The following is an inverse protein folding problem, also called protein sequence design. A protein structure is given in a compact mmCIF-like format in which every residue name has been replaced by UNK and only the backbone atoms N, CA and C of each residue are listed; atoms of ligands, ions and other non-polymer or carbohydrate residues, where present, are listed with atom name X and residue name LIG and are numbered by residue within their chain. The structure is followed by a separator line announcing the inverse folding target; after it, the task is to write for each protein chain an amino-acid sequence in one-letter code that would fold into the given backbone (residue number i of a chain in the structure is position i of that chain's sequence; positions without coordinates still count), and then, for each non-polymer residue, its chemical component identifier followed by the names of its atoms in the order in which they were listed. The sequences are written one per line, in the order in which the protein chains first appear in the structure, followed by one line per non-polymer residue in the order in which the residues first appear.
data_IF_825630242956
#
_entry.id   IF_825630242956
#
_cell.length_a   1.000
_cell.length_b   1.000
_cell.length_c   1.000
_cell.angle_alpha   90.00
_cell.angle_beta   90.00
_cell.angle_gamma   90.00
#
_symmetry.space_group_name_H-M   'P 1'
#
loop_
_entity.id
_entity.type
_entity.pdbx_description
1 polymer ?
#
# COMPACT_ATOMS: atom_id res chain seq x y z
N UNK A 1 24.53 7.91 11.79
CA UNK A 1 23.91 6.64 10.38
C UNK A 1 22.79 7.41 9.71
N UNK A 2 22.84 7.82 8.41
CA UNK A 2 21.94 8.12 7.76
C UNK A 2 20.98 7.60 8.01
N UNK A 3 20.05 8.43 7.75
CA UNK A 3 18.39 7.63 7.44
C UNK A 3 17.77 7.85 6.55
N UNK A 4 17.18 6.84 5.96
CA UNK A 4 16.57 7.21 4.50
C UNK A 4 14.74 7.14 4.57
N UNK A 5 14.32 7.95 4.23
CA UNK A 5 12.51 7.70 4.45
C UNK A 5 12.63 7.74 3.10
N UNK A 6 11.37 6.21 3.23
CA UNK A 6 10.85 5.68 1.97
C UNK A 6 9.10 6.10 2.00
N UNK A 7 8.99 6.97 0.91
CA UNK A 7 7.65 8.08 1.33
C UNK A 7 6.78 7.00 -0.24
N UNK A 8 5.73 7.05 0.22
CA UNK A 8 4.51 6.27 -0.35
C UNK A 8 4.21 7.49 -1.45
N UNK A 9 4.67 7.69 -2.50
CA UNK A 9 4.29 8.54 -3.61
C UNK A 9 2.96 8.45 -3.78
N UNK A 10 2.42 7.74 -3.92
CA UNK A 10 0.75 8.03 -4.22
C UNK A 10 0.16 8.52 -3.50
N UNK A 11 0.01 7.87 -2.29
CA UNK A 11 -0.52 8.87 -0.94
C UNK A 11 -0.29 9.90 -0.88
N UNK A 12 1.05 10.42 -1.13
CA UNK A 12 1.53 11.89 -1.37
C UNK A 12 0.77 12.75 -1.66
N UNK A 13 0.75 12.20 -3.69
CA UNK A 13 0.37 13.05 -4.61
C UNK A 13 -1.10 13.26 -4.60
N UNK A 14 -1.91 11.95 -4.15
CA UNK A 14 -2.84 12.07 -3.63
C UNK A 14 -3.70 12.79 -2.90
N UNK A 15 -3.26 13.06 -1.97
CA UNK A 15 -3.31 14.48 -0.58
C UNK A 15 -2.43 15.51 -0.93
N UNK A 16 -2.00 15.66 -1.70
CA UNK A 16 -1.77 16.98 -2.23
C UNK A 16 -2.99 17.68 -3.58
N UNK A 17 -2.85 17.15 -4.26
CA UNK A 17 -4.15 16.90 -5.61
C UNK A 17 -5.60 17.73 -4.75
N UNK A 18 -5.58 16.38 -3.93
CA UNK A 18 -7.15 16.68 -3.24
C UNK A 18 -6.85 18.14 -2.49
N UNK A 19 -5.77 18.52 -1.74
CA UNK A 19 -6.03 19.76 -0.74
C UNK A 19 -5.76 21.40 -1.69
N UNK A 20 -5.44 21.06 -2.91
CA UNK A 20 -5.02 22.21 -3.70
C UNK A 20 -6.31 22.21 -4.67
N UNK A 21 -7.30 21.32 -4.86
CA UNK A 21 -8.70 21.14 -5.88
C UNK A 21 -9.32 21.86 -5.12
N UNK A 22 -10.41 22.73 -5.48
CA UNK A 22 -11.65 23.24 -5.48
C UNK A 22 -12.53 22.70 -6.78
N UNK A 23 -13.53 21.85 -5.75
CA UNK A 23 -14.37 20.85 -6.60
C UNK A 23 -15.65 21.56 -6.42
N UNK A 24 -16.65 21.80 -7.91
CA UNK A 24 -17.83 22.01 -7.48
C UNK A 24 -18.62 20.82 -7.79
N UNK A 25 -19.72 20.28 -6.89
CA UNK A 25 -20.78 19.74 -7.42
C UNK A 25 -21.60 20.22 -8.49
N UNK A 26 -21.70 19.87 -9.49
CA UNK A 26 -22.66 20.20 -10.49
C UNK A 26 -23.83 19.50 -10.40
N UNK A 27 -25.24 19.23 -9.89
CA UNK A 27 -26.22 18.51 -10.32
C UNK A 27 -26.91 19.03 -11.40
N UNK A 28 -27.26 18.26 -12.48
CA UNK A 28 -28.13 18.33 -13.90
C UNK A 28 -29.08 17.56 -13.27
N UNK A 29 -30.20 17.92 -13.94
CA UNK A 29 -31.40 16.97 -13.92
C UNK A 29 -31.39 16.98 -15.71
N UNK A 30 -30.84 15.78 -16.23
CA UNK A 30 -30.94 15.36 -17.35
C UNK A 30 -32.09 13.97 -17.29
N UNK A 31 -33.21 13.61 -17.79
CA UNK A 31 -33.94 12.14 -17.84
C UNK A 31 -34.32 11.75 -16.91
N UNK A 32 -34.26 12.25 -15.75
CA UNK A 32 -34.49 11.85 -14.18
C UNK A 32 -33.49 10.92 -13.64
N UNK A 33 -32.03 11.21 -14.15
CA UNK A 33 -31.26 10.76 -13.62
C UNK A 33 -30.07 12.27 -12.95
N UNK A 34 -29.97 11.98 -12.02
CA UNK A 34 -28.75 12.86 -11.74
C UNK A 34 -27.23 12.69 -11.73
N UNK A 35 -26.98 13.81 -12.83
CA UNK A 35 -25.63 13.04 -13.25
C UNK A 35 -24.72 14.31 -12.25
N UNK A 36 -24.23 13.52 -11.43
CA UNK A 36 -22.89 14.60 -10.93
C UNK A 36 -21.83 14.71 -11.43
N UNK A 37 -21.32 15.95 -12.09
CA UNK A 37 -20.40 16.37 -12.61
C UNK A 37 -19.15 17.06 -11.71
N UNK A 38 -18.09 16.45 -11.35
CA UNK A 38 -16.79 16.98 -10.33
C UNK A 38 -16.61 18.04 -11.36
N UNK A 39 -16.72 19.41 -11.41
CA UNK A 39 -16.13 20.18 -12.35
C UNK A 39 -14.67 21.47 -10.78
N UNK A 40 -13.88 21.14 -10.93
CA UNK A 40 -12.77 21.97 -10.52
C UNK A 40 -11.80 22.34 -11.23
N UNK A 41 -11.38 23.10 -10.80
CA UNK A 41 -9.61 23.52 -11.38
C UNK A 41 -8.57 23.74 -10.11
N UNK A 42 -7.29 23.35 -10.09
CA UNK A 42 -6.46 23.54 -9.40
C UNK A 42 -4.96 24.44 -10.11
N UNK A 43 -4.60 24.48 -8.93
CA UNK A 43 -3.02 25.71 -9.53
C UNK A 43 -2.10 25.19 -9.17
N UNK A 44 -1.50 24.77 -10.69
CA UNK A 44 0.13 24.09 -10.45
C UNK A 44 0.72 24.34 -9.90
N UNK A 45 1.16 25.40 -9.48
CA UNK A 45 2.00 26.20 -8.60
C UNK A 45 1.78 26.04 -7.46
N UNK A 46 0.56 26.13 -6.26
CA UNK A 46 0.07 25.80 -5.36
C UNK A 46 0.44 24.67 -5.08
N UNK A 47 -0.09 23.70 -6.39
CA UNK A 47 0.47 22.04 -5.86
C UNK A 47 2.06 22.03 -6.03
N UNK A 48 2.48 23.00 -6.63
CA UNK A 48 4.20 22.63 -6.16
C UNK A 48 4.88 23.06 -4.95
N UNK A 49 4.03 24.07 -4.63
CA UNK A 49 4.61 24.35 -3.50
C UNK A 49 4.14 23.69 -1.99
N UNK A 50 2.75 23.11 -2.06
CA UNK A 50 2.37 21.95 -0.88
C UNK A 50 3.08 20.80 -1.49
N UNK A 51 3.40 20.02 -2.37
CA UNK A 51 4.17 18.82 -2.38
C UNK A 51 5.49 18.74 -1.98
N UNK A 52 6.27 19.74 -2.35
CA UNK A 52 7.68 20.18 -1.92
C UNK A 52 8.06 20.49 -0.10
N UNK A 53 6.87 21.20 0.33
CA UNK A 53 6.67 21.76 1.73
C UNK A 53 6.65 20.33 2.41
N UNK A 54 5.58 19.40 1.53
CA UNK A 54 4.80 18.22 2.77
C UNK A 54 5.85 17.18 2.29
N UNK A 55 7.00 17.12 1.34
CA UNK A 55 7.74 16.38 1.28
C UNK A 55 9.27 16.92 2.31
N UNK A 56 9.12 17.77 2.88
CA UNK A 56 10.00 18.71 3.84
C UNK A 56 9.58 18.38 4.89
N UNK A 57 8.48 18.43 5.37
CA UNK A 57 7.46 17.80 6.28
C UNK A 57 7.87 16.62 6.88
N UNK A 58 7.57 15.48 5.94
CA UNK A 58 7.89 14.51 5.85
C UNK A 58 9.05 13.96 6.57
N UNK A 59 10.30 14.59 6.01
CA UNK A 59 11.71 14.02 6.16
C UNK A 59 12.45 15.16 7.42
N UNK A 60 11.45 16.03 8.13
CA UNK A 60 11.61 16.56 9.45
C UNK A 60 10.93 15.83 10.31
N UNK A 61 9.84 14.63 10.04
CA UNK A 61 9.11 13.97 11.29
C UNK A 61 9.83 13.10 11.15
N UNK A 62 9.99 12.16 9.91
CA UNK A 62 10.52 10.70 10.00
C UNK A 62 12.15 11.20 10.71
N UNK A 63 12.78 12.56 10.67
CA UNK A 63 13.97 12.52 11.11
C UNK A 63 15.49 12.01 9.90
N UNK A 64 14.86 12.35 8.79
CA UNK A 64 15.67 11.72 7.90
C UNK A 64 16.49 12.96 6.82
N UNK A 65 18.03 12.16 6.72
CA UNK A 65 19.04 13.17 5.75
C UNK A 65 18.31 12.41 4.09
N UNK A 66 17.56 11.65 3.93
CA UNK A 66 17.51 11.20 2.47
C UNK A 66 15.78 10.93 2.41
N UNK A 67 15.70 11.12 1.18
CA UNK A 67 14.34 10.39 0.52
C UNK A 67 14.61 9.62 -0.53
N UNK A 68 13.64 8.72 -0.68
CA UNK A 68 13.22 8.16 -2.25
C UNK A 68 11.77 7.97 -1.79
N UNK A 69 10.47 7.95 -2.99
CA UNK A 69 9.51 8.19 -3.41
C UNK A 69 9.02 6.95 -4.19
N UNK A 70 8.46 6.04 -3.87
CA UNK A 70 7.84 5.18 -4.55
C UNK A 70 6.45 5.70 -5.50
N UNK A 71 6.17 5.18 -6.75
CA UNK A 71 5.04 5.31 -7.41
C UNK A 71 4.70 4.09 -7.59
N UNK A 72 3.06 3.66 -8.19
CA UNK A 72 2.74 2.47 -8.76
C UNK A 72 3.10 2.92 -10.42
N UNK A 73 3.18 1.47 -10.86
CA UNK A 73 2.93 1.30 -12.35
C UNK A 73 1.51 1.46 -13.03
N UNK A 74 1.29 2.65 -13.66
CA UNK A 74 0.06 3.18 -14.29
C UNK A 74 -0.74 2.42 -14.95
N UNK A 75 0.67 1.29 -15.34
CA UNK A 75 -0.26 0.64 -16.82
C UNK A 75 -0.44 -1.27 -16.58
N UNK A 76 -0.11 -1.15 -15.29
CA UNK A 76 -0.71 -2.86 -14.95
C UNK A 76 -0.25 -3.22 -13.64
N UNK A 77 -0.13 -4.35 -13.26
CA UNK A 77 -0.39 -4.95 -11.36
C UNK A 77 -0.22 -6.57 -11.56
N UNK A 78 0.75 -7.00 -10.79
CA UNK A 78 0.66 -8.08 -11.36
C UNK A 78 -0.40 -9.11 -10.19
N UNK A 79 -0.93 -8.58 -9.26
CA UNK A 79 -2.34 -8.95 -8.88
C UNK A 79 -3.28 -9.72 -9.63
N UNK A 80 -3.58 -8.58 -10.85
CA UNK A 80 -4.45 -8.72 -11.98
C UNK A 80 -4.26 -10.32 -12.56
N UNK A 81 -2.70 -11.15 -13.00
CA UNK A 81 -2.78 -12.66 -12.85
C UNK A 81 -2.92 -13.30 -11.87
N UNK A 82 -3.15 -12.85 -10.42
CA UNK A 82 -3.87 -13.87 -9.42
C UNK A 82 -5.04 -13.60 -9.47
N UNK A 83 -5.72 -12.80 -9.45
CA UNK A 83 -7.29 -12.64 -9.46
C UNK A 83 -7.47 -11.28 -10.43
N UNK A 84 -8.16 -11.12 -11.98
CA UNK A 84 -8.66 -10.51 -12.37
C UNK A 84 -9.70 -9.24 -11.95
N UNK A 85 -10.15 -9.72 -10.77
CA UNK A 85 -11.25 -8.74 -10.54
C UNK A 85 -10.52 -7.85 -9.55
N UNK A 86 -9.08 -7.85 -9.22
CA UNK A 86 -8.35 -7.30 -8.45
C UNK A 86 -8.29 -5.37 -8.90
N UNK A 87 -9.10 -4.66 -7.58
CA UNK A 87 -9.36 -3.60 -7.98
C UNK A 87 -10.51 -2.68 -9.13
N UNK A 88 -10.86 -3.99 -9.45
CA UNK A 88 -11.79 -3.54 -10.43
C UNK A 88 -13.34 -2.80 -10.23
N UNK A 89 -13.96 -3.08 -8.86
CA UNK A 89 -14.73 -2.32 -8.39
C UNK A 89 -14.39 -0.94 -7.68
N UNK A 90 -13.16 -0.54 -7.78
CA UNK A 90 -12.91 0.75 -8.02
C UNK A 90 -13.41 1.92 -9.26
N UNK A 91 -14.10 2.77 -8.52
CA UNK A 91 -14.67 3.68 -9.63
C UNK A 91 -13.59 5.46 -9.45
N UNK A 92 -12.40 5.16 -8.57
CA UNK A 92 -11.81 6.31 -8.30
C UNK A 92 -11.67 7.13 -9.30
N UNK A 93 -12.52 8.64 -9.51
CA UNK A 93 -11.95 9.45 -10.36
C UNK A 93 -10.72 9.83 -9.67
N UNK A 94 -9.51 10.52 -10.37
CA UNK A 94 -8.30 10.45 -9.81
C UNK A 94 -8.10 12.24 -9.48
N UNK A 95 -7.95 13.09 -8.41
CA UNK A 95 -8.04 15.01 -8.38
C UNK A 95 -7.33 15.25 -9.37
N UNK A 96 -7.50 16.19 -9.76
CA UNK A 96 -7.26 17.27 -10.97
C UNK A 96 -5.95 17.16 -11.17
N UNK A 97 -4.96 17.47 -10.32
CA UNK A 97 -3.57 17.73 -10.33
C UNK A 97 -2.89 16.05 -10.22
N UNK A 98 -3.40 15.34 -10.33
CA UNK A 98 -2.91 13.68 -9.55
C UNK A 98 -1.60 13.41 -11.04
N UNK A 99 -1.91 13.19 -12.47
CA UNK A 99 -1.08 12.73 -13.18
C UNK A 99 -0.09 13.85 -13.42
N UNK A 100 -0.63 15.39 -13.14
CA UNK A 100 0.75 16.14 -13.48
C UNK A 100 1.58 16.26 -12.18
N UNK A 101 1.16 16.03 -11.38
CA UNK A 101 2.16 16.00 -9.83
C UNK A 101 3.11 15.01 -9.67
N UNK A 102 2.38 13.85 -10.36
CA UNK A 102 3.45 12.35 -10.38
C UNK A 102 4.98 12.52 -11.40
N UNK A 103 3.98 13.36 -12.53
CA UNK A 103 5.23 13.45 -13.63
C UNK A 103 6.14 15.17 -13.46
N UNK A 104 5.68 15.65 -12.80
CA UNK A 104 6.58 16.98 -11.65
C UNK A 104 7.54 16.27 -11.12
N UNK A 105 7.39 15.35 -9.91
CA UNK A 105 7.70 14.64 -9.17
C UNK A 105 9.26 13.70 -9.87
N UNK A 106 8.66 13.07 -11.00
CA UNK A 106 9.74 12.48 -11.80
C UNK A 106 10.70 13.48 -12.18
N UNK A 107 10.50 15.15 -12.47
CA UNK A 107 11.33 15.65 -13.12
C UNK A 107 12.08 16.79 -12.42
N UNK A 108 11.75 16.49 -11.18
CA UNK A 108 12.35 17.35 -10.20
C UNK A 108 13.67 16.58 -9.39
N UNK A 109 14.02 15.85 -9.79
CA UNK A 109 15.45 15.26 -9.60
C UNK A 109 15.30 14.00 -8.33
N UNK A 110 13.79 14.23 -7.94
CA UNK A 110 13.94 13.58 -6.70
C UNK A 110 14.16 12.21 -7.09
N UNK A 111 14.92 11.00 -5.91
CA UNK A 111 14.86 9.56 -6.37
C UNK A 111 13.74 9.00 -6.13
N UNK A 112 13.34 8.78 -7.70
CA UNK A 112 12.00 7.56 -7.52
C UNK A 112 12.87 6.38 -7.66
N UNK A 113 11.41 5.50 -7.36
CA UNK A 113 11.40 4.02 -7.70
C UNK A 113 9.92 3.86 -7.85
N UNK A 114 9.84 3.86 -9.53
CA UNK A 114 8.62 2.69 -10.03
C UNK A 114 9.11 1.54 -10.75
N UNK A 115 8.28 0.66 -10.88
CA UNK A 115 8.55 -0.99 -11.52
C UNK A 115 7.34 -1.50 -12.34
N UNK A 116 7.86 -1.90 -13.38
CA UNK A 116 6.35 -2.38 -14.43
C UNK A 116 5.89 -3.61 -13.21
N UNK A 117 4.28 -3.47 -13.40
CA UNK A 117 3.69 -4.12 -12.28
C UNK A 117 3.61 -4.27 -11.40
N UNK A 118 4.16 -3.38 -10.60
CA UNK A 118 4.67 -2.88 -8.86
C UNK A 118 3.36 -1.78 -9.30
N UNK A 119 2.77 -1.98 -7.59
CA UNK A 119 1.94 -1.36 -6.55
C UNK A 119 3.02 -0.65 -6.19
N UNK A 120 3.03 0.84 -5.82
CA UNK A 120 4.33 1.40 -4.53
C UNK A 120 3.90 0.80 -3.63
N UNK A 121 3.04 0.24 -3.20
CA UNK A 121 3.15 -0.49 -1.76
C UNK A 121 4.51 -1.60 -1.39
N UNK A 122 4.19 -2.03 -3.07
CA UNK A 122 5.49 -3.54 -3.49
C UNK A 122 6.85 -3.36 -3.68
N UNK A 123 6.93 -1.35 -4.22
CA UNK A 123 7.90 -1.12 -4.66
C UNK A 123 8.66 -1.16 -3.07
N UNK A 124 7.43 -0.59 -1.81
CA UNK A 124 8.48 0.15 -1.10
C UNK A 124 8.46 -0.88 0.29
N UNK A 125 8.01 -2.21 0.30
CA UNK A 125 8.18 -3.18 0.73
C UNK A 125 9.52 -3.84 0.15
N UNK A 126 9.78 -4.08 -0.80
CA UNK A 126 10.98 -4.28 -1.53
C UNK A 126 12.03 -3.75 -0.74
N UNK A 127 11.89 -2.17 -1.23
CA UNK A 127 13.13 -1.24 -0.51
C UNK A 127 13.27 -1.12 1.05
N UNK A 128 12.39 -1.31 1.40
CA UNK A 128 12.40 -1.61 3.11
C UNK A 128 12.69 -2.38 3.93
N UNK A 129 12.77 -3.82 3.08
CA UNK A 129 13.18 -5.48 3.40
C UNK A 129 14.68 -5.24 3.41
N UNK A 130 14.91 -4.73 1.82
CA UNK A 130 16.67 -5.28 1.21
C UNK A 130 17.16 -4.18 1.70
N UNK A 131 18.65 -4.61 1.98
CA UNK A 131 19.89 -3.75 2.61
C UNK A 131 20.72 -3.41 1.79
N UNK A 132 20.49 -4.27 0.31
CA UNK A 132 21.43 -3.92 -1.12
C UNK A 132 20.92 -3.13 -1.50
N UNK A 133 19.73 -2.71 -1.91
CA UNK A 133 19.35 -1.39 -2.39
C UNK A 133 19.73 -0.18 -1.76
N UNK A 134 18.91 0.38 -0.51
CA UNK A 134 19.13 1.53 0.55
C UNK A 134 19.78 1.05 1.46
N UNK A 135 20.73 1.00 2.10
CA UNK A 135 21.75 0.84 3.10
C UNK A 135 21.55 1.98 4.25
N UNK A 136 21.48 1.61 5.62
CA UNK A 136 21.27 2.05 6.75
C UNK A 136 20.17 1.94 7.27
N UNK A 137 19.65 3.03 8.37
CA UNK A 137 18.32 2.71 8.94
C UNK A 137 17.45 3.43 7.68
N UNK A 138 16.22 3.22 7.84
CA UNK A 138 15.07 3.21 7.03
C UNK A 138 13.86 3.48 7.82
N UNK A 139 12.94 4.48 7.24
CA UNK A 139 11.72 4.73 7.73
C UNK A 139 10.28 4.76 6.68
N UNK A 140 9.74 3.82 6.57
CA UNK A 140 8.32 3.92 5.82
C UNK A 140 7.78 5.15 6.50
N UNK A 141 7.17 6.32 5.38
CA UNK A 141 6.14 6.53 5.29
C UNK A 141 4.72 6.90 4.42
N UNK A 142 4.03 6.74 5.21
CA UNK A 142 2.63 6.33 4.20
C UNK A 142 1.44 6.40 5.68
N UNK A 143 0.01 6.99 4.86
CA UNK A 143 -1.16 6.81 5.65
C UNK A 143 -1.87 4.92 5.71
N UNK A 144 -1.30 4.52 4.79
CA UNK A 144 -2.12 2.67 4.89
C UNK A 144 -1.55 1.88 5.66
N UNK A 145 -2.22 1.46 6.67
CA UNK A 145 -2.35 0.48 7.69
C UNK A 145 -1.77 -0.78 7.27
N UNK A 146 -2.04 -1.16 6.07
CA UNK A 146 -1.25 -2.43 5.39
C UNK A 146 0.31 -2.43 4.97
N UNK A 147 0.56 -1.29 5.48
CA UNK A 147 2.18 -1.99 5.58
C UNK A 147 2.81 -2.13 7.12
N UNK A 148 1.52 -2.64 8.07
CA UNK A 148 2.06 -3.74 9.33
C UNK A 148 2.36 -4.84 8.69
N UNK A 149 2.08 -5.02 7.46
CA UNK A 149 2.50 -6.64 6.74
C UNK A 149 4.40 -6.65 6.61
N UNK A 150 4.92 -5.77 6.59
CA UNK A 150 6.28 -5.63 6.22
C UNK A 150 6.96 -4.93 7.56
N UNK A 151 7.91 -5.92 7.72
CA UNK A 151 9.17 -5.75 8.58
C UNK A 151 9.73 -4.41 8.73
N UNK A 152 9.33 -3.15 9.42
CA UNK A 152 9.93 -1.84 9.10
C UNK A 152 9.80 -0.88 10.22
N UNK A 153 10.24 0.26 10.19
CA UNK A 153 10.15 0.95 11.18
C UNK A 153 9.19 1.93 10.20
N UNK A 154 8.14 2.66 10.49
CA UNK A 154 6.78 2.74 10.13
C UNK A 154 6.66 4.52 10.78
N UNK A 155 6.02 5.10 9.95
CA UNK A 155 5.59 6.38 10.22
C UNK A 155 4.52 6.83 9.30
N UNK A 156 3.24 6.16 10.71
CA UNK A 156 1.83 6.38 9.64
C UNK A 156 1.30 7.64 10.41
N UNK A 157 0.61 8.68 9.33
CA UNK A 157 0.74 9.65 9.45
C UNK A 157 -1.39 9.25 9.82
N UNK A 158 -1.68 9.71 10.81
CA UNK A 158 -3.11 9.23 11.42
C UNK A 158 -4.04 10.38 10.69
N UNK A 159 -5.38 10.22 10.10
CA UNK A 159 -6.29 11.19 9.77
C UNK A 159 -6.29 12.51 11.09
N UNK A 160 -6.32 11.80 12.26
CA UNK A 160 -6.39 13.18 13.18
C UNK A 160 -5.58 13.92 13.69
N UNK A 161 -4.73 13.71 12.95
CA UNK A 161 -3.56 14.62 13.00
C UNK A 161 -2.49 14.13 14.05
N UNK A 162 -3.05 12.76 15.04
CA UNK A 162 -1.83 11.79 15.92
C UNK A 162 -1.37 11.07 15.05
N UNK A 163 -0.02 11.57 14.41
CA UNK A 163 1.11 10.47 13.90
C UNK A 163 1.50 9.41 14.81
N UNK A 164 1.57 8.45 14.39
CA UNK A 164 2.07 7.40 14.87
C UNK A 164 3.63 6.81 14.40
N UNK A 165 4.51 6.68 14.95
CA UNK A 165 5.61 5.62 14.65
C UNK A 165 5.70 4.45 15.48
N UNK A 166 5.76 3.60 14.84
CA UNK A 166 5.93 2.08 15.20
C UNK A 166 7.14 1.55 14.43
N UNK A 167 7.79 0.37 15.77
CA UNK A 167 8.88 -0.74 14.58
C UNK A 167 7.82 -1.93 14.56
N UNK A 168 7.46 -2.60 13.54
CA UNK A 168 7.20 -3.77 13.17
C UNK A 168 8.01 -4.35 12.92
N UNK A 169 8.30 -5.75 13.67
CA UNK A 169 9.13 -6.93 13.59
C UNK A 169 8.65 -7.69 12.64
N UNK A 170 9.70 -8.58 12.64
CA UNK A 170 9.09 -10.08 11.39
C UNK A 170 7.76 -10.77 12.27
N UNK A 171 8.13 -10.86 13.00
CA UNK A 171 6.56 -11.73 14.07
C UNK A 171 5.50 -10.72 13.37
N UNK A 172 5.70 -9.63 13.89
CA UNK A 172 4.31 -8.85 13.63
C UNK A 172 3.85 -8.73 12.46
N UNK A 173 5.01 -8.16 11.52
CA UNK A 173 4.42 -8.39 9.78
C UNK A 173 4.01 -9.45 9.37
N UNK A 174 4.41 -10.65 9.52
CA UNK A 174 3.86 -12.39 9.25
C UNK A 174 2.78 -12.60 9.85
N UNK A 175 2.38 -11.89 11.21
CA UNK A 175 0.90 -12.04 11.44
C UNK A 175 -0.08 -11.59 10.81
N UNK A 176 0.49 -9.75 10.83
CA UNK A 176 -0.71 -9.36 10.32
C UNK A 176 -1.17 -9.41 8.47
N UNK A 177 0.37 -10.47 7.83
CA UNK A 177 0.00 -11.13 6.49
C UNK A 177 -0.75 -11.78 6.74
N UNK A 178 -0.79 -13.04 7.62
CA UNK A 178 -1.90 -14.34 8.13
C UNK A 178 -3.05 -13.76 8.27
N UNK A 179 -3.32 -12.83 9.11
CA UNK A 179 -4.13 -11.91 9.78
C UNK A 179 -5.15 -11.33 8.48
N UNK A 180 -4.50 -10.43 7.36
CA UNK A 180 -5.03 -10.24 6.20
C UNK A 180 -5.55 -10.97 4.87
N UNK A 181 -4.63 -12.51 5.39
CA UNK A 181 -5.61 -13.92 4.64
C UNK A 181 -6.41 -14.20 4.88
N UNK A 182 -6.52 -14.20 6.10
CA UNK A 182 -8.07 -14.69 6.75
C UNK A 182 -9.30 -13.85 6.37
N UNK A 183 -9.09 -12.31 6.52
CA UNK A 183 -9.99 -11.31 7.10
C UNK A 183 -10.31 -10.43 5.29
N UNK A 184 -9.32 -10.97 4.54
CA UNK A 184 -9.39 -10.25 3.24
C UNK A 184 -9.73 -8.79 2.98
N UNK A 185 -9.71 -8.60 1.94
CA UNK A 185 -9.81 -6.90 1.57
C UNK A 185 -10.86 -6.88 0.65
N UNK A 186 -12.28 -6.22 1.23
CA UNK A 186 -12.90 -5.67 -0.10
C UNK A 186 -13.08 -4.79 -1.23
N UNK A 187 -12.37 -3.42 -0.43
CA UNK A 187 -11.74 -2.33 -1.22
C UNK A 187 -10.89 -3.25 -2.64
N UNK A 188 -9.74 -4.16 -2.12
CA UNK A 188 -8.96 -4.38 -2.97
C UNK A 188 -9.51 -5.63 -3.59
N UNK A 189 -10.97 -5.92 -3.73
CA UNK A 189 -11.19 -7.17 -4.80
C UNK A 189 -10.92 -8.57 -4.10
N UNK A 190 -10.97 -8.85 -2.82
CA UNK A 190 -10.17 -10.37 -2.36
C UNK A 190 -11.51 -10.21 -1.45
N UNK A 191 -11.90 -11.19 -1.06
CA UNK A 191 -13.04 -11.27 0.50
C UNK A 191 -12.67 -12.47 1.29
N UNK A 192 -11.01 -12.66 1.34
CA UNK A 192 -10.74 -13.71 2.58
C UNK A 192 -11.37 -15.09 2.62
N UNK A 193 -11.60 -15.32 3.84
CA UNK A 193 -12.05 -16.79 4.05
C UNK A 193 -13.39 -16.23 4.87
N UNK A 194 -14.83 -16.25 4.08
CA UNK A 194 -15.86 -16.01 4.29
C UNK A 194 -16.36 -16.70 5.87
N UNK A 195 -17.44 -16.23 6.84
CA UNK A 195 -17.38 -15.88 7.83
C UNK A 195 -16.41 -16.23 8.87
N UNK A 196 -15.31 -15.37 8.48
CA UNK A 196 -14.08 -15.54 9.36
C UNK A 196 -13.64 -13.84 9.43
N UNK A 197 -13.99 -13.70 10.06
CA UNK A 197 -14.04 -11.93 10.97
C UNK A 197 -12.60 -11.15 12.06
N UNK A 198 -12.67 -10.45 12.55
CA UNK A 198 -11.71 -9.99 13.34
C UNK A 198 -11.24 -11.28 14.48
N UNK A 199 -12.55 -11.38 15.30
CA UNK A 199 -12.34 -12.19 16.71
C UNK A 199 -11.75 -13.55 16.33
N UNK A 200 -12.36 -13.74 15.27
CA UNK A 200 -12.23 -15.65 14.99
C UNK A 200 -10.66 -15.56 14.10
N UNK A 201 -10.27 -14.76 13.16
CA UNK A 201 -8.82 -14.23 12.70
C UNK A 201 -7.69 -14.24 13.72
N UNK A 202 -7.95 -13.51 14.84
CA UNK A 202 -7.08 -13.50 16.36
C UNK A 202 -6.68 -14.60 16.93
N UNK A 203 -8.38 -15.17 17.58
CA UNK A 203 -8.42 -16.51 17.74
C UNK A 203 -7.39 -17.70 17.34
N UNK A 204 -7.66 -17.75 15.91
CA UNK A 204 -6.91 -18.69 14.83
C UNK A 204 -4.97 -18.37 15.19
N UNK A 205 -5.07 -17.64 14.97
CA UNK A 205 -3.58 -16.76 14.59
C UNK A 205 -2.79 -17.00 16.21
N UNK A 206 -3.34 -17.19 16.97
CA UNK A 206 -2.70 -16.76 18.54
C UNK A 206 -2.21 -15.04 18.56
N UNK A 207 -1.43 -14.37 19.36
CA UNK A 207 -0.25 -13.56 19.73
C UNK A 207 0.30 -13.39 18.98
N UNK A 208 0.94 -12.07 18.70
CA UNK A 208 2.19 -12.03 17.70
C UNK A 208 3.07 -12.62 18.36
N UNK A 209 3.82 -13.14 17.53
CA UNK A 209 4.86 -13.72 18.31
C UNK A 209 5.11 -15.09 18.77
N UNK A 210 4.11 -15.74 18.89
CA UNK A 210 3.47 -16.93 19.63
C UNK A 210 4.04 -18.03 18.41
N UNK A 211 3.23 -17.59 17.67
CA UNK A 211 3.30 -18.96 16.58
C UNK A 211 4.02 -18.04 15.54
N UNK A 212 5.40 -19.32 15.00
CA UNK A 212 5.87 -18.87 13.82
C UNK A 212 5.37 -18.84 12.41
N UNK A 213 5.32 -18.63 10.97
CA UNK A 213 4.27 -18.35 10.29
C UNK A 213 3.74 -19.74 9.44
N UNK A 214 4.67 -20.52 9.44
CA UNK A 214 4.55 -21.94 9.08
C UNK A 214 3.32 -22.95 9.53
N UNK A 215 3.08 -22.29 11.42
CA UNK A 215 2.21 -22.75 12.32
C UNK A 215 1.12 -21.74 11.63
N UNK A 216 1.07 -20.55 11.64
CA UNK A 216 -0.01 -19.95 11.26
C UNK A 216 -0.28 -20.41 9.96
N UNK A 217 0.12 -20.18 9.19
CA UNK A 217 -0.07 -20.39 7.65
C UNK A 217 -1.03 -22.11 7.98
N UNK A 218 -0.50 -23.23 8.23
CA UNK A 218 -1.19 -24.41 8.44
C UNK A 218 -2.78 -24.02 9.21
N UNK A 219 -2.29 -23.27 10.43
CA UNK A 219 -3.91 -22.69 10.45
C UNK A 219 -4.88 -21.68 9.54
N UNK A 220 -4.35 -20.92 8.96
CA UNK A 220 -5.26 -20.70 7.73
C UNK A 220 -5.63 -21.46 7.20
N UNK A 221 -4.75 -22.68 6.03
CA UNK A 221 -5.70 -23.96 5.54
C UNK A 221 -6.61 -24.05 6.30
N UNK A 222 -6.13 -25.04 7.43
CA UNK A 222 -7.48 -25.44 8.07
C UNK A 222 -8.93 -24.38 8.21
N UNK A 223 -8.80 -23.25 8.57
CA UNK A 223 -9.91 -22.06 8.79
C UNK A 223 -10.31 -22.41 7.00
N UNK A 224 -9.96 -22.40 6.38
CA UNK A 224 -10.47 -22.21 4.97
C UNK A 224 -10.81 -23.48 4.36
N UNK A 225 -10.22 -24.87 4.69
CA UNK A 225 -10.97 -26.20 4.61
C UNK A 225 -12.16 -26.18 5.88
N UNK A 226 -11.91 -25.95 6.69
CA UNK A 226 -13.64 -25.86 7.50
C UNK A 226 -14.22 -24.94 7.33
N UNK A 227 -13.96 -24.15 6.59
CA UNK A 227 -15.34 -23.38 5.36
C UNK A 227 -15.51 -24.09 3.78
N UNK A 228 -15.40 -25.07 3.66
CA UNK A 228 -15.54 -25.59 2.32
C UNK A 228 -14.53 -24.79 1.47
N UNK A 229 -13.74 -24.69 1.64
CA UNK A 229 -12.38 -23.85 0.79
C UNK A 229 -11.35 -24.76 0.34
N UNK A 230 -10.56 -24.74 -0.49
CA UNK A 230 -9.28 -25.46 -0.75
C UNK A 230 -8.28 -24.88 -0.39
N UNK A 231 -6.94 -25.17 -0.25
CA UNK A 231 -5.72 -24.84 0.35
C UNK A 231 -5.46 -23.37 -1.11
N UNK A 232 -6.06 -24.04 -2.25
CA UNK A 232 -5.32 -22.86 -3.26
C UNK A 232 -5.95 -21.65 -3.15
N UNK A 233 -7.51 -21.65 -2.57
CA UNK A 233 -8.07 -20.68 -2.23
C UNK A 233 -7.90 -19.58 -1.21
N UNK A 234 -6.74 -20.02 0.28
CA UNK A 234 -5.95 -19.45 1.01
C UNK A 234 -5.31 -19.01 0.17
N UNK A 235 -4.14 -19.84 -0.57
CA UNK A 235 -3.26 -19.31 -1.05
C UNK A 235 -3.20 -18.24 -2.11
N UNK A 236 -4.18 -18.65 -2.29
CA UNK A 236 -4.54 -16.81 -3.50
C UNK A 236 -4.92 -15.71 -2.84
N UNK A 237 -5.75 -15.96 -1.79
CA UNK A 237 -6.06 -14.44 -0.97
C UNK A 237 -4.85 -14.34 -0.25
N UNK A 238 -3.66 -15.47 -0.29
CA UNK A 238 -2.48 -15.01 0.33
C UNK A 238 -1.74 -14.09 -0.39
N UNK A 239 -1.14 -14.43 -1.33
CA UNK A 239 -0.69 -13.66 -2.65
C UNK A 239 -1.38 -12.36 -2.94
N UNK A 240 -2.63 -12.32 -3.09
CA UNK A 240 -3.66 -11.15 -2.95
C UNK A 240 -3.52 -10.00 -1.72
N UNK A 241 -3.12 -10.56 -0.46
CA UNK A 241 -2.38 -10.02 0.74
C UNK A 241 -1.07 -9.48 1.16
N UNK A 242 -0.25 -9.76 0.62
CA UNK A 242 1.29 -10.01 0.09
C UNK A 242 1.68 -8.60 -0.15
N UNK A 243 1.96 -7.66 0.42
CA UNK A 243 3.18 -6.71 0.09
C UNK A 243 4.31 -6.89 0.24
N UNK A 244 4.78 -7.29 -1.30
CA UNK A 244 6.00 -8.02 -1.50
C UNK A 244 7.55 -7.45 -0.65
N UNK A 245 7.81 -8.32 -0.15
CA UNK A 245 9.33 -8.14 0.23
C UNK A 245 10.79 -8.33 -0.48
N UNK A 246 11.64 -7.94 -0.30
CA UNK A 246 13.16 -8.22 -1.34
C UNK A 246 13.53 -9.56 -1.43
N UNK A 247 12.82 -10.37 -0.52
CA UNK A 247 12.57 -11.81 -1.34
C UNK A 247 11.64 -12.50 -1.67
N UNK A 248 10.57 -11.47 -2.32
CA UNK A 248 9.58 -11.94 -2.76
C UNK A 248 9.52 -11.45 -4.67
N UNK A 249 11.14 -10.97 -5.21
CA UNK A 249 11.39 -9.98 -6.06
C UNK A 249 12.92 -10.74 -6.67
N UNK A 250 12.63 -11.25 -8.09
CA UNK A 250 13.55 -11.36 -8.46
C UNK A 250 14.54 -10.05 -9.03
N UNK A 251 15.21 -9.62 -8.55
CA UNK A 251 16.30 -8.57 -9.09
C UNK A 251 17.08 -8.41 -10.80
N UNK A 252 17.68 -10.27 -10.72
CA UNK A 252 17.80 -9.96 -12.10
C UNK A 252 16.78 -10.30 -13.14
N UNK A 253 15.79 -11.42 -13.04
CA UNK A 253 15.04 -11.20 -14.08
C UNK A 253 14.26 -10.06 -14.31
N UNK A 254 13.78 -9.15 -12.82
CA UNK A 254 13.07 -8.32 -12.80
C UNK A 254 10.94 -8.86 -12.49
N UNK A 255 11.43 -9.87 -11.97
CA UNK A 255 10.21 -10.77 -11.99
C UNK A 255 9.60 -10.75 -10.47
N UNK A 256 7.95 -10.64 -9.83
CA UNK A 256 7.43 -11.46 -8.68
C UNK A 256 7.71 -12.74 -8.58
N UNK A 257 8.16 -13.14 -7.52
CA UNK A 257 8.01 -14.56 -7.06
C UNK A 257 6.85 -14.52 -6.32
N UNK A 258 5.74 -15.03 -6.60
CA UNK A 258 4.40 -15.43 -6.02
C UNK A 258 4.68 -15.97 -4.67
N UNK A 259 4.51 -15.38 -3.65
CA UNK A 259 4.51 -15.84 -2.16
C UNK A 259 3.67 -17.28 -2.52
N UNK A 260 4.79 -18.49 -1.53
CA UNK A 260 4.32 -20.13 -1.44
C UNK A 260 5.26 -20.34 -0.35
N UNK A 261 4.87 -21.16 0.60
CA UNK A 261 5.43 -21.39 2.03
C UNK A 261 5.67 -22.68 1.73
#
# INVERSE_FOLDING_TARGET
MSRTVIIDGDVLVYKVAEAVADTFELSTEEDDEFIYRNIGWANKEEARRTVEKMIDDICKCCKSDSLVICLSDMNGNFRKQVNPEYKANRKNIKPILYNWLRAYLKETGYKIYERPSLAADDVIGILATSNKIIKGDKVVWSLDKDFKTIPCKFHREAPNGKDKSEVITQEAADWWFMYQTLIGDRVDGYEGCKGIGDKTARKILGEIGENPIYVMWQSVIDAYKSKGYTEEDALRNARMARILRAEDYDFKKKEVKLWNL
#
